data_IF_868933120087
#
_entry.id   IF_868933120087
#
_cell.length_a   1.000
_cell.length_b   1.000
_cell.length_c   1.000
_cell.angle_alpha   90.00
_cell.angle_beta   90.00
_cell.angle_gamma   90.00
#
_symmetry.space_group_name_H-M   'P 1'
#
loop_
_entity.id
_entity.type
_entity.pdbx_description
1 polymer ?
#
# COMPACT_ATOMS: atom_id res chain seq x y z
N UNK A 1 1.95 -57.10 -8.54
CA UNK A 1 1.09 -56.14 -7.97
C UNK A 1 1.56 -54.86 -8.98
N UNK A 2 0.06 -54.47 -9.90
CA UNK A 2 0.39 -53.27 -10.53
C UNK A 2 0.43 -52.55 -9.59
N UNK A 3 1.78 -51.50 -9.65
CA UNK A 3 1.45 -49.95 -8.85
C UNK A 3 0.65 -49.20 -10.02
N UNK A 4 -0.57 -48.90 -9.59
CA UNK A 4 -1.06 -48.02 -10.69
C UNK A 4 -0.71 -46.80 -9.62
N UNK A 5 0.91 -46.26 -10.64
CA UNK A 5 0.77 -44.76 -10.31
C UNK A 5 -0.01 -43.70 -10.60
N UNK A 6 0.00 -42.95 -9.08
CA UNK A 6 -1.35 -42.46 -9.57
C UNK A 6 -1.57 -41.39 -11.02
N UNK A 7 -2.40 -40.92 -11.51
CA UNK A 7 -2.69 -40.54 -12.71
C UNK A 7 -1.88 -38.84 -12.30
N UNK A 8 -1.83 -38.21 -11.51
CA UNK A 8 -0.92 -37.07 -11.00
C UNK A 8 0.43 -37.07 -11.29
N UNK A 9 1.02 -38.67 -11.25
CA UNK A 9 2.43 -38.67 -11.10
C UNK A 9 2.77 -38.81 -12.52
N UNK A 10 1.82 -39.06 -13.37
CA UNK A 10 2.03 -39.26 -15.11
C UNK A 10 1.89 -37.54 -15.81
N UNK A 11 1.52 -36.92 -15.13
CA UNK A 11 1.46 -35.33 -15.43
C UNK A 11 2.82 -34.58 -15.87
N UNK A 12 3.34 -34.00 -17.36
CA UNK A 12 4.17 -33.34 -17.34
C UNK A 12 4.45 -32.21 -16.46
N UNK A 13 5.61 -31.78 -16.13
CA UNK A 13 6.25 -30.71 -15.42
C UNK A 13 5.24 -29.43 -15.11
N UNK A 14 4.95 -29.17 -16.47
CA UNK A 14 4.63 -27.83 -17.04
C UNK A 14 3.07 -28.07 -16.20
N UNK A 15 2.55 -28.94 -16.58
CA UNK A 15 0.86 -29.03 -15.89
C UNK A 15 1.20 -28.87 -14.53
N UNK A 16 1.82 -29.73 -13.79
CA UNK A 16 2.04 -30.00 -12.31
C UNK A 16 2.58 -28.27 -11.85
N UNK A 17 3.14 -27.41 -12.34
CA UNK A 17 3.80 -26.47 -12.26
C UNK A 17 2.63 -25.34 -12.15
N UNK A 18 1.62 -25.12 -13.00
CA UNK A 18 0.35 -24.48 -13.82
C UNK A 18 -0.45 -24.90 -12.04
N UNK A 19 -0.60 -26.32 -12.19
CA UNK A 19 -1.53 -26.68 -10.94
C UNK A 19 -1.13 -25.69 -9.83
N UNK A 20 0.14 -26.06 -9.27
CA UNK A 20 0.37 -25.51 -7.82
C UNK A 20 0.21 -24.42 -8.27
N UNK A 21 0.45 -23.10 -8.72
CA UNK A 21 -0.63 -22.15 -8.78
C UNK A 21 -1.69 -21.71 -8.51
N UNK A 22 -2.61 -22.95 -7.98
CA UNK A 22 -3.46 -22.83 -7.38
C UNK A 22 -4.12 -22.96 -5.99
N UNK A 23 -2.66 -24.09 -5.61
CA UNK A 23 -2.96 -23.76 -4.18
C UNK A 23 -1.91 -22.87 -3.24
N UNK A 24 -2.30 -22.61 -1.92
CA UNK A 24 -1.21 -21.77 -1.02
C UNK A 24 0.07 -22.33 -0.87
N UNK A 25 1.03 -21.90 -0.12
CA UNK A 25 2.57 -22.90 0.18
C UNK A 25 2.11 -23.67 1.26
N UNK A 26 0.79 -23.73 1.97
CA UNK A 26 0.59 -24.77 2.96
C UNK A 26 -0.20 -25.99 2.58
N UNK A 27 -1.02 -25.67 1.83
CA UNK A 27 -2.14 -26.66 0.84
C UNK A 27 -0.63 -27.31 0.13
N UNK A 28 -0.08 -26.68 -0.64
CA UNK A 28 1.13 -27.48 -1.44
C UNK A 28 1.73 -28.30 -0.50
N UNK A 29 2.28 -27.76 0.21
CA UNK A 29 3.34 -28.56 0.78
C UNK A 29 2.83 -29.92 1.56
N UNK A 30 1.40 -29.77 2.44
CA UNK A 30 1.12 -30.70 3.14
C UNK A 30 0.41 -31.99 2.39
N UNK A 31 -0.02 -31.71 0.73
CA UNK A 31 -1.06 -32.64 -0.35
C UNK A 31 0.39 -33.38 -0.58
N UNK A 32 1.35 -32.37 -1.33
CA UNK A 32 2.20 -33.13 -2.50
C UNK A 32 3.54 -33.34 -2.12
N UNK A 33 4.03 -32.73 -0.55
CA UNK A 33 5.46 -33.20 -0.12
C UNK A 33 5.77 -34.81 0.58
N UNK A 34 6.88 -35.15 0.09
CA UNK A 34 7.16 -36.52 1.18
C UNK A 34 6.09 -37.55 -0.35
N UNK A 35 5.73 -37.11 -1.18
CA UNK A 35 4.79 -38.33 -2.02
C UNK A 35 6.05 -39.11 -3.09
N UNK A 36 6.96 -38.25 -3.65
CA UNK A 36 8.15 -38.90 -3.92
C UNK A 36 8.95 -37.67 -4.47
N UNK A 37 10.35 -37.86 -5.10
CA UNK A 37 11.77 -37.06 -5.32
C UNK A 37 11.16 -36.06 -6.08
N UNK A 38 10.49 -36.59 -7.41
CA UNK A 38 10.00 -35.36 -8.15
C UNK A 38 9.64 -34.36 -7.75
N UNK A 39 8.17 -34.62 -7.15
CA UNK A 39 7.17 -33.75 -6.79
C UNK A 39 7.80 -32.79 -5.90
N UNK A 40 8.91 -33.46 -4.89
CA UNK A 40 9.64 -32.63 -3.68
C UNK A 40 10.28 -31.77 -4.46
N UNK A 41 11.02 -32.01 -5.71
CA UNK A 41 11.97 -31.23 -6.47
C UNK A 41 10.97 -30.17 -6.93
N UNK A 42 10.19 -30.29 -8.13
CA UNK A 42 9.07 -29.22 -8.28
C UNK A 42 8.64 -28.28 -7.59
N UNK A 43 8.03 -28.82 -6.30
CA UNK A 43 7.83 -27.99 -5.36
C UNK A 43 9.31 -26.55 -4.70
N UNK A 44 10.06 -27.27 -4.64
CA UNK A 44 11.61 -26.92 -4.00
C UNK A 44 11.94 -25.45 -4.95
N UNK A 45 11.31 -25.98 -6.15
CA UNK A 45 12.08 -25.21 -7.78
C UNK A 45 11.47 -24.24 -7.77
N UNK A 46 9.75 -23.82 -7.48
CA UNK A 46 8.81 -23.03 -7.29
C UNK A 46 8.98 -22.35 -6.74
N UNK A 47 9.17 -20.66 -7.24
CA UNK A 47 9.83 -19.52 -6.87
C UNK A 47 8.58 -18.43 -6.34
N UNK A 48 7.65 -18.76 -6.63
CA UNK A 48 6.71 -17.73 -6.45
C UNK A 48 5.11 -18.23 -5.27
N UNK A 49 5.74 -19.08 -4.42
CA UNK A 49 4.98 -19.62 -3.20
C UNK A 49 4.29 -18.36 -2.79
N UNK A 50 2.64 -18.52 -2.55
CA UNK A 50 2.05 -17.59 -1.77
C UNK A 50 1.62 -17.79 -0.63
N UNK A 51 1.56 -17.73 0.22
CA UNK A 51 0.51 -17.88 2.02
C UNK A 51 -0.47 -16.92 2.45
N UNK A 52 -1.30 -17.63 2.31
CA UNK A 52 -2.38 -16.65 2.78
C UNK A 52 -2.86 -16.92 4.61
N UNK A 53 -3.12 -16.18 5.39
CA UNK A 53 -3.17 -16.31 6.66
C UNK A 53 -4.63 -15.78 6.99
N UNK A 54 -5.92 -16.25 7.19
CA UNK A 54 -7.54 -16.04 7.21
C UNK A 54 -7.33 -16.07 9.29
N UNK A 55 -8.66 -15.24 9.32
CA UNK A 55 -8.77 -15.02 10.68
C UNK A 55 -9.38 -16.79 10.99
N UNK A 56 -9.88 -17.37 10.35
CA UNK A 56 -11.05 -18.57 10.23
C UNK A 56 -9.78 -19.60 10.99
N UNK A 57 -8.50 -19.87 10.48
CA UNK A 57 -7.54 -20.51 11.38
C UNK A 57 -6.92 -20.53 12.50
N UNK A 58 -7.39 -19.54 13.47
CA UNK A 58 -6.73 -19.16 14.47
C UNK A 58 -7.29 -19.84 15.51
N UNK A 59 -8.10 -20.68 15.69
CA UNK A 59 -8.25 -21.77 16.76
C UNK A 59 -7.37 -22.45 16.61
N UNK A 60 -6.33 -22.69 16.20
CA UNK A 60 -5.47 -23.70 16.36
C UNK A 60 -3.87 -23.12 16.56
N UNK A 61 -3.51 -22.84 17.76
CA UNK A 61 -2.34 -22.75 18.18
C UNK A 61 -1.11 -23.27 17.70
N UNK A 62 -0.83 -23.95 16.86
CA UNK A 62 -0.33 -25.18 16.07
C UNK A 62 -0.28 -24.53 14.86
N UNK A 63 0.71 -23.63 14.75
CA UNK A 63 1.82 -23.50 13.52
C UNK A 63 2.59 -24.06 14.27
N UNK A 64 2.92 -25.56 13.65
CA UNK A 64 4.24 -26.65 14.36
C UNK A 64 5.09 -25.89 14.09
N UNK A 65 6.17 -25.84 14.79
CA UNK A 65 7.94 -25.31 14.60
C UNK A 65 8.47 -25.94 13.43
N UNK A 66 7.53 -27.41 12.10
CA UNK A 66 8.06 -27.36 11.29
C UNK A 66 7.47 -27.02 9.91
N UNK A 67 7.27 -26.04 10.09
CA UNK A 67 6.81 -25.04 9.09
C UNK A 67 8.07 -24.80 7.68
N UNK A 68 8.75 -26.18 7.08
CA UNK A 68 10.11 -26.16 6.09
C UNK A 68 9.22 -25.32 5.25
N UNK A 69 8.16 -24.98 4.39
CA UNK A 69 7.19 -24.26 3.45
C UNK A 69 8.20 -22.93 3.44
N UNK A 70 8.04 -22.47 4.85
CA UNK A 70 8.15 -20.69 5.10
C UNK A 70 9.40 -20.59 4.54
N UNK A 71 10.38 -20.76 3.94
CA UNK A 71 11.72 -20.74 3.91
C UNK A 71 11.16 -20.32 2.00
N UNK A 72 10.13 -21.02 1.63
CA UNK A 72 10.22 -21.08 0.31
C UNK A 72 8.81 -19.75 0.03
N UNK A 73 8.22 -19.61 1.04
CA UNK A 73 7.31 -18.26 1.21
C UNK A 73 7.89 -17.08 0.33
N UNK A 74 7.81 -16.47 -0.62
CA UNK A 74 7.35 -15.01 -1.30
C UNK A 74 6.56 -13.91 -1.36
N UNK A 75 5.33 -14.37 -1.20
CA UNK A 75 3.99 -13.48 -0.93
C UNK A 75 3.61 -14.17 0.49
N UNK A 76 3.46 -12.84 1.38
CA UNK A 76 2.63 -13.48 2.44
C UNK A 76 1.56 -12.36 2.92
N UNK A 77 0.49 -13.05 2.98
CA UNK A 77 -0.93 -12.01 3.34
C UNK A 77 -1.47 -12.24 4.75
N UNK A 78 -1.91 -11.54 5.51
CA UNK A 78 -1.85 -11.83 7.10
C UNK A 78 -3.32 -10.98 7.40
N UNK A 79 -4.33 -11.63 7.16
CA UNK A 79 -5.26 -10.76 7.98
C UNK A 79 -5.30 -10.32 8.97
N UNK A 80 -6.62 -10.14 9.40
CA UNK A 80 -6.68 -9.15 10.78
C UNK A 80 -6.58 -9.89 11.95
N UNK A 81 -5.93 -8.93 13.00
CA UNK A 81 -5.63 -9.32 14.47
C UNK A 81 -4.65 -10.72 14.37
N UNK A 82 -3.98 -10.66 13.70
CA UNK A 82 -2.73 -12.40 13.17
C UNK A 82 -1.76 -11.73 14.40
N UNK A 83 -1.39 -12.89 15.05
CA UNK A 83 -0.17 -12.95 15.54
C UNK A 83 1.06 -13.95 14.77
N UNK A 84 1.54 -13.30 13.63
CA UNK A 84 2.59 -14.26 13.03
C UNK A 84 3.92 -13.61 13.49
N UNK A 85 4.83 -14.86 13.67
CA UNK A 85 6.42 -14.31 13.68
C UNK A 85 6.83 -14.48 12.05
N UNK A 86 7.19 -13.00 11.82
CA UNK A 86 8.28 -12.69 11.12
C UNK A 86 9.48 -13.69 10.44
N UNK A 87 9.97 -13.79 11.39
CA UNK A 87 11.36 -14.12 11.81
C UNK A 87 11.43 -15.96 11.07
N UNK A 88 10.34 -16.18 10.14
CA UNK A 88 10.07 -17.79 10.13
C UNK A 88 10.39 -17.92 8.53
N UNK A 89 10.17 -16.25 7.71
CA UNK A 89 9.33 -15.89 6.62
C UNK A 89 10.95 -15.29 5.85
N UNK A 90 12.17 -16.04 5.86
CA UNK A 90 13.19 -14.50 5.00
C UNK A 90 13.01 -14.29 3.89
N UNK A 91 12.23 -15.17 2.91
CA UNK A 91 12.29 -14.67 1.28
C UNK A 91 11.10 -14.20 1.75
N UNK A 92 10.74 -13.51 2.02
CA UNK A 92 9.12 -12.48 1.41
C UNK A 92 9.75 -11.67 0.99
N UNK A 93 9.11 -11.23 -0.36
CA UNK A 93 9.46 -10.26 -1.42
C UNK A 93 8.39 -9.43 -1.20
N UNK A 94 7.15 -10.05 -1.35
CA UNK A 94 5.71 -9.32 -0.87
C UNK A 94 4.92 -9.53 0.53
N UNK A 95 4.42 -8.29 1.28
CA UNK A 95 4.00 -8.53 2.49
C UNK A 95 2.72 -7.81 2.40
N UNK A 96 1.48 -8.28 2.73
CA UNK A 96 0.52 -7.27 3.29
C UNK A 96 -0.34 -8.03 4.24
N UNK A 97 -0.46 -7.05 5.48
CA UNK A 97 -1.18 -7.14 6.79
C UNK A 97 -2.30 -6.49 6.40
N UNK A 98 -3.14 -7.19 6.89
CA UNK A 98 -4.63 -6.12 7.53
C UNK A 98 -4.94 -6.10 9.11
N UNK A 99 -5.02 -4.99 9.42
CA UNK A 99 -5.17 -4.78 10.91
C UNK A 99 -3.67 -5.40 11.62
N UNK A 100 -3.00 -5.06 11.02
CA UNK A 100 -1.88 -5.82 11.66
C UNK A 100 -1.96 -5.00 13.79
N UNK A 101 -1.69 -6.15 14.17
CA UNK A 101 -1.07 -6.17 15.87
C UNK A 101 0.49 -5.64 15.50
N UNK A 102 0.30 -4.84 17.13
CA UNK A 102 1.84 -3.50 17.11
C UNK A 102 2.75 -4.13 17.13
N UNK A 103 2.81 -5.52 17.75
CA UNK A 103 3.84 -6.26 17.74
C UNK A 103 4.28 -7.29 16.43
N UNK A 104 3.46 -7.11 15.61
CA UNK A 104 3.66 -7.83 14.24
C UNK A 104 4.33 -6.26 13.35
N UNK A 105 3.70 -5.33 13.38
CA UNK A 105 4.46 -4.00 13.28
C UNK A 105 5.69 -4.05 13.81
N UNK A 106 6.42 -4.20 15.09
CA UNK A 106 7.72 -4.39 15.38
C UNK A 106 8.40 -5.04 14.61
N UNK A 107 8.25 -5.67 14.09
CA UNK A 107 9.26 -7.03 13.15
C UNK A 107 9.38 -6.56 11.92
N UNK A 108 8.90 -5.43 11.34
CA UNK A 108 9.48 -4.93 9.89
C UNK A 108 10.67 -4.35 10.25
N UNK A 109 11.76 -4.59 9.79
CA UNK A 109 13.11 -3.88 9.56
C UNK A 109 13.99 -5.25 8.66
N UNK A 110 14.93 -4.91 8.23
CA UNK A 110 15.93 -5.05 7.45
C UNK A 110 15.99 -5.97 8.35
N UNK A 111 16.76 -6.87 9.46
CA UNK A 111 16.96 -7.98 9.83
C UNK A 111 16.27 -8.82 9.34
N UNK A 112 14.83 -9.25 9.54
CA UNK A 112 14.10 -10.07 9.77
C UNK A 112 13.69 -10.42 8.08
N UNK A 113 13.11 -8.66 7.67
CA UNK A 113 12.66 -9.10 5.90
C UNK A 113 13.91 -8.43 5.15
N UNK A 114 14.99 -8.93 5.00
CA UNK A 114 16.08 -8.44 3.97
C UNK A 114 15.80 -8.14 2.50
N UNK A 115 14.75 -9.03 2.12
CA UNK A 115 14.30 -8.53 0.86
C UNK A 115 12.94 -8.46 0.72
N UNK A 116 12.61 -7.98 1.22
CA UNK A 116 11.34 -6.73 1.40
C UNK A 116 10.93 -6.06 0.28
N UNK A 117 10.59 -6.38 -0.90
CA UNK A 117 10.17 -4.99 -2.11
C UNK A 117 9.02 -4.54 -1.89
N UNK A 118 8.18 -5.20 -1.30
CA UNK A 118 6.85 -4.71 -1.94
C UNK A 118 5.46 -4.38 -0.06
N UNK A 119 5.50 -3.60 -0.01
CA UNK A 119 4.23 -3.91 1.28
C UNK A 119 3.13 -2.81 1.51
N UNK A 120 2.17 -3.56 2.07
CA UNK A 120 0.71 -3.26 2.31
C UNK A 120 0.15 -3.16 3.43
N UNK A 121 -0.17 -2.00 4.04
CA UNK A 121 -0.63 -2.36 5.43
C UNK A 121 -2.04 -1.52 5.23
N UNK A 122 -2.97 -2.00 5.46
CA UNK A 122 -4.26 -1.74 5.54
C UNK A 122 -5.00 -1.85 6.94
N UNK A 123 -6.07 -0.55 7.27
CA UNK A 123 -6.81 -0.69 8.33
C UNK A 123 -6.21 -0.62 9.25
N UNK A 124 -4.56 0.42 9.44
CA UNK A 124 -4.33 0.84 11.00
C UNK A 124 -5.00 1.64 11.85
N UNK A 125 -4.76 0.83 12.70
CA UNK A 125 -5.46 1.93 14.15
C UNK A 125 -4.37 3.02 13.88
N UNK A 126 -5.16 4.07 13.91
CA UNK A 126 -4.50 5.60 14.05
C UNK A 126 -3.78 5.72 15.44
N UNK A 127 -3.86 4.98 16.67
CA UNK A 127 -3.60 4.92 17.95
C UNK A 127 -1.85 4.07 17.55
N UNK A 128 -1.50 3.26 16.41
CA UNK A 128 -0.92 2.67 16.02
C UNK A 128 0.57 4.00 16.01
N UNK A 129 1.52 4.22 16.56
CA UNK A 129 2.28 5.44 16.05
C UNK A 129 3.47 4.00 15.26
N UNK A 130 3.84 4.68 13.94
CA UNK A 130 4.97 3.87 13.48
C UNK A 130 6.63 4.39 13.88
N UNK A 131 6.47 4.76 15.28
CA UNK A 131 7.72 5.75 15.39
C UNK A 131 9.37 4.84 16.13
N UNK A 132 9.06 3.69 15.65
CA UNK A 132 9.94 2.46 15.65
C UNK A 132 10.16 1.51 14.36
N UNK A 133 9.85 2.47 13.20
CA UNK A 133 10.36 1.51 12.14
C UNK A 133 12.18 1.80 11.73
N UNK A 134 12.48 0.64 11.97
CA UNK A 134 14.05 -0.06 11.39
C UNK A 134 13.95 0.56 9.40
N UNK A 135 14.77 0.67 9.33
CA UNK A 135 15.63 0.61 7.98
C UNK A 135 15.00 -0.71 7.24
N UNK A 136 14.02 -0.19 5.91
CA UNK A 136 14.10 -1.36 5.09
C UNK A 136 14.42 -0.70 3.70
N UNK A 137 15.79 -0.99 3.64
CA UNK A 137 16.48 -0.71 2.29
C UNK A 137 16.01 -1.05 0.92
N UNK A 138 15.39 -2.24 1.24
CA UNK A 138 14.97 -3.30 -0.09
C UNK A 138 13.66 -2.93 -0.44
N UNK A 139 13.34 -1.95 0.30
CA UNK A 139 11.93 -1.68 0.05
C UNK A 139 11.54 -0.39 -1.11
N UNK A 140 10.58 -0.96 -2.23
CA UNK A 140 9.87 -0.41 -3.46
C UNK A 140 8.98 0.32 -3.33
N UNK A 141 8.12 -0.30 -3.03
CA UNK A 141 6.35 -0.12 -2.78
C UNK A 141 6.11 -0.26 -1.51
N UNK A 142 5.83 1.19 -1.07
CA UNK A 142 4.26 0.72 0.17
C UNK A 142 3.29 1.55 -0.06
N UNK A 143 2.69 0.76 0.32
CA UNK A 143 0.79 1.14 0.67
C UNK A 143 0.43 1.35 1.74
N UNK A 144 -0.14 2.36 2.66
CA UNK A 144 -0.17 2.16 3.69
C UNK A 144 -1.62 3.49 4.04
N UNK A 145 -2.23 2.76 5.19
CA UNK A 145 -3.80 3.17 4.99
C UNK A 145 -3.29 4.11 6.78
N UNK A 146 -3.75 5.27 6.36
CA UNK A 146 -3.99 6.29 8.03
C UNK A 146 -2.66 6.25 8.83
N UNK A 147 -2.03 7.25 8.36
CA UNK A 147 -0.38 7.42 8.39
C UNK A 147 -0.75 9.47 9.41
N UNK A 148 0.08 9.50 9.83
CA UNK A 148 0.59 10.95 10.81
C UNK A 148 1.74 11.83 10.11
N UNK A 149 2.16 12.76 9.98
CA UNK A 149 3.09 13.51 9.38
C UNK A 149 4.64 12.51 9.72
N UNK A 150 4.75 12.32 11.33
CA UNK A 150 5.39 12.14 11.33
C UNK A 150 6.07 10.25 11.21
N UNK A 151 5.05 9.86 11.06
CA UNK A 151 5.52 8.02 10.61
C UNK A 151 5.52 8.83 8.74
N UNK A 152 5.11 9.44 7.84
CA UNK A 152 5.73 9.72 7.22
C UNK A 152 7.40 10.07 6.63
N UNK A 153 7.48 11.22 7.75
CA UNK A 153 9.16 11.29 7.88
C UNK A 153 9.83 10.39 7.94
N UNK A 154 9.25 9.25 8.93
CA UNK A 154 10.18 7.93 9.12
C UNK A 154 10.12 6.81 8.25
N UNK A 155 8.78 7.38 7.62
CA UNK A 155 8.78 5.90 6.40
C UNK A 155 10.01 6.33 4.99
N UNK A 156 9.76 8.03 5.07
CA UNK A 156 11.02 8.43 4.03
C UNK A 156 12.31 8.31 4.26
N UNK A 157 12.48 8.31 5.73
CA UNK A 157 14.04 7.62 6.11
C UNK A 157 14.71 6.22 5.80
N UNK A 158 13.77 5.86 6.43
CA UNK A 158 13.91 4.74 6.89
C UNK A 158 13.76 3.67 5.60
N UNK A 159 12.91 3.95 4.02
CA UNK A 159 13.10 3.13 3.02
C UNK A 159 13.67 4.28 2.24
N UNK A 160 14.69 4.16 2.23
CA UNK A 160 15.70 5.22 0.94
C UNK A 160 15.35 4.66 -0.51
N UNK A 161 15.12 3.46 -1.09
CA UNK A 161 14.90 2.70 -2.06
C UNK A 161 13.19 2.87 -2.35
N UNK A 162 12.47 3.81 -2.19
CA UNK A 162 11.10 3.85 -2.29
C UNK A 162 10.99 4.68 -3.92
N UNK A 163 10.25 3.75 -4.47
CA UNK A 163 9.74 4.22 -5.81
C UNK A 163 8.44 4.62 -5.82
N UNK A 164 7.43 3.76 -4.76
CA UNK A 164 6.34 4.20 -4.82
C UNK A 164 5.93 4.19 -3.65
N UNK A 165 4.68 5.26 -3.32
CA UNK A 165 4.23 5.51 -2.32
C UNK A 165 2.56 5.59 -2.11
N UNK A 166 1.47 4.90 -1.98
CA UNK A 166 0.34 5.11 -1.24
C UNK A 166 0.09 5.11 -0.02
N UNK A 167 -0.63 6.21 0.14
CA UNK A 167 -1.58 6.63 1.57
C UNK A 167 -2.42 7.87 1.70
N UNK A 168 -2.64 7.12 3.50
CA UNK A 168 -3.90 8.12 3.17
C UNK A 168 -3.57 8.57 4.92
N UNK A 169 -3.90 10.11 4.21
CA UNK A 169 -3.81 11.40 5.58
C UNK A 169 -4.97 11.29 5.93
N UNK A 170 -4.64 11.86 7.57
CA UNK A 170 -5.97 12.70 8.15
C UNK A 170 -5.44 14.05 8.81
N UNK A 171 -6.10 14.83 8.59
CA UNK A 171 -5.52 16.46 8.21
C UNK A 171 -5.01 16.74 9.55
N UNK A 172 -5.12 16.18 10.98
CA UNK A 172 -5.04 16.84 12.11
C UNK A 172 -3.34 16.88 12.34
N UNK A 173 -2.34 16.73 11.86
CA UNK A 173 -1.23 17.02 12.38
C UNK A 173 -0.47 18.61 11.82
N UNK A 174 -0.09 19.40 12.67
CA UNK A 174 0.62 20.81 12.56
C UNK A 174 1.95 20.62 12.42
N UNK A 175 2.58 19.43 12.29
CA UNK A 175 4.43 19.03 12.35
C UNK A 175 4.74 19.88 11.00
N UNK A 176 5.92 20.37 11.10
CA UNK A 176 6.20 20.88 10.33
C UNK A 176 7.53 19.95 10.30
N UNK A 177 7.51 19.11 8.95
CA UNK A 177 8.13 18.01 8.49
C UNK A 177 9.25 18.44 8.62
N UNK A 178 10.50 18.15 8.78
CA UNK A 178 12.24 18.47 8.75
C UNK A 178 12.85 17.26 8.28
N UNK A 179 13.04 16.99 7.07
CA UNK A 179 13.13 15.85 6.00
C UNK A 179 14.42 15.98 5.06
N UNK A 180 15.53 15.35 5.35
CA UNK A 180 15.69 15.76 4.11
C UNK A 180 15.12 14.82 2.53
N UNK A 181 15.22 15.94 1.41
CA UNK A 181 14.48 14.99 0.12
C UNK A 181 14.42 13.88 -0.08
N UNK A 182 13.93 12.99 -0.04
CA UNK A 182 13.35 11.91 -0.32
C UNK A 182 13.76 11.52 -2.55
N UNK A 183 15.22 11.23 -2.75
CA UNK A 183 15.53 11.35 -4.34
C UNK A 183 14.88 10.00 -4.75
N UNK A 184 14.49 8.94 -4.23
CA UNK A 184 14.11 7.70 -5.14
C UNK A 184 12.56 7.95 -5.45
N UNK A 185 11.81 8.28 -4.74
CA UNK A 185 10.28 8.64 -5.08
C UNK A 185 9.24 9.33 -6.46
N UNK A 186 9.42 8.35 -7.17
CA UNK A 186 8.96 8.34 -8.75
C UNK A 186 7.57 8.76 -9.01
N UNK A 187 6.38 7.72 -7.83
CA UNK A 187 4.98 7.84 -7.87
C UNK A 187 4.41 7.81 -6.70
N UNK A 188 3.67 8.34 -6.28
CA UNK A 188 2.84 9.03 -4.98
C UNK A 188 1.46 9.46 -5.12
N UNK A 189 0.48 8.12 -4.47
CA UNK A 189 -0.55 8.64 -4.71
C UNK A 189 -1.58 8.85 -2.86
N UNK A 190 -2.30 9.92 -2.54
CA UNK A 190 -2.64 10.51 -2.03
C UNK A 190 -3.83 10.42 -1.62
N UNK A 191 -4.66 9.58 -0.50
CA UNK A 191 -5.90 9.47 -0.33
C UNK A 191 -5.78 10.71 0.61
N UNK A 192 -6.54 11.72 0.98
CA UNK A 192 -7.30 12.59 1.79
C UNK A 192 -8.57 12.24 2.20
N UNK A 193 -8.74 11.94 3.77
CA UNK A 193 -10.18 11.85 4.25
C UNK A 193 -10.23 12.87 4.81
N UNK A 194 -11.19 14.08 4.70
CA UNK A 194 -11.45 15.05 5.08
C UNK A 194 -12.87 14.86 5.95
N UNK A 195 -12.67 13.86 6.90
CA UNK A 195 -14.31 13.64 7.86
C UNK A 195 -14.57 14.26 8.96
N UNK A 196 -13.46 15.19 9.72
CA UNK A 196 -13.25 15.76 11.07
C UNK A 196 -12.86 17.18 10.84
N UNK A 197 -12.02 17.31 10.21
CA UNK A 197 -11.09 18.63 10.34
C UNK A 197 -10.78 19.51 8.73
N UNK A 198 -10.75 20.77 9.22
CA UNK A 198 -10.54 21.40 7.77
C UNK A 198 -9.46 20.71 6.91
N UNK A 199 -9.09 20.92 5.59
CA UNK A 199 -7.58 20.50 4.96
C UNK A 199 -6.94 21.52 5.18
N UNK A 200 -5.34 21.50 6.05
CA UNK A 200 -4.55 22.76 5.91
C UNK A 200 -3.95 22.55 4.57
N UNK A 201 -3.45 23.43 4.15
CA UNK A 201 -2.84 23.57 2.63
C UNK A 201 -1.03 23.56 3.03
N UNK A 202 -0.75 23.92 4.15
CA UNK A 202 0.58 23.97 4.68
C UNK A 202 1.12 22.68 4.87
N UNK A 203 -0.26 21.55 5.75
CA UNK A 203 0.17 20.33 5.73
C UNK A 203 1.15 19.71 4.20
N UNK A 204 -0.06 19.49 3.49
CA UNK A 204 0.01 19.02 2.32
C UNK A 204 1.21 19.74 1.54
N UNK A 205 1.84 21.23 1.76
CA UNK A 205 2.86 21.78 1.18
C UNK A 205 3.66 20.83 1.36
N UNK A 206 3.71 20.55 2.85
CA UNK A 206 5.51 19.62 3.75
C UNK A 206 5.35 18.44 3.34
N UNK A 207 4.34 17.45 2.95
CA UNK A 207 4.58 16.28 2.49
C UNK A 207 5.21 16.50 1.01
N UNK A 208 4.38 17.21 -0.36
CA UNK A 208 5.46 17.52 -1.75
C UNK A 208 6.30 18.11 -1.24
N UNK A 209 7.23 19.09 -0.48
CA UNK A 209 8.77 19.34 -0.61
C UNK A 209 9.48 18.12 -0.42
N UNK A 210 9.31 17.21 0.34
CA UNK A 210 10.21 16.44 0.74
C UNK A 210 10.35 15.13 -0.82
N UNK A 211 9.73 15.05 -1.69
CA UNK A 211 9.61 14.28 -2.72
C UNK A 211 10.12 15.13 -4.17
N UNK A 212 11.10 16.15 -4.30
CA UNK A 212 11.03 16.67 -5.56
C UNK A 212 11.28 16.09 -6.86
N UNK A 213 11.76 14.92 -7.21
CA UNK A 213 11.74 14.11 -8.26
C UNK A 213 10.60 13.18 -8.33
N UNK A 214 9.33 13.57 -8.00
CA UNK A 214 8.60 12.81 -7.93
C UNK A 214 7.77 13.16 -9.77
N UNK A 215 7.50 11.99 -10.35
CA UNK A 215 7.18 11.93 -11.53
C UNK A 215 5.57 12.07 -11.72
N UNK A 216 4.75 11.10 -11.02
CA UNK A 216 3.71 10.75 -11.21
C UNK A 216 3.13 11.12 -9.47
N UNK A 217 2.16 12.00 -9.78
CA UNK A 217 1.26 12.19 -8.21
C UNK A 217 -0.61 11.88 -8.51
N UNK A 218 -1.19 10.80 -8.12
CA UNK A 218 -2.61 11.04 -7.85
C UNK A 218 -2.99 12.08 -6.41
N UNK A 219 -4.03 12.63 -6.25
CA UNK A 219 -4.61 12.86 -4.86
C UNK A 219 -6.06 12.60 -5.37
N UNK A 220 -6.31 11.82 -4.41
CA UNK A 220 -7.97 11.64 -3.99
C UNK A 220 -8.28 12.17 -2.38
N UNK A 221 -9.50 13.32 -2.77
CA UNK A 221 -9.82 13.66 -1.81
C UNK A 221 -11.28 13.05 -1.62
N UNK A 222 -12.06 13.22 -0.43
CA UNK A 222 -13.06 12.94 0.39
C UNK A 222 -13.89 13.99 0.55
N UNK A 223 -14.99 15.09 0.04
CA UNK A 223 -15.31 16.16 1.23
C UNK A 223 -16.70 15.80 1.73
N UNK A 224 -17.15 16.50 2.73
CA UNK A 224 -18.71 16.49 2.76
C UNK A 224 -19.01 17.95 2.37
N UNK A 225 -20.16 17.76 1.78
CA UNK A 225 -21.13 18.89 0.95
C UNK A 225 -20.80 20.32 2.32
N UNK A 226 -21.07 20.14 3.14
CA UNK A 226 -20.96 21.06 4.34
C UNK A 226 -19.97 21.44 4.89
N UNK A 227 -18.56 20.95 4.31
CA UNK A 227 -17.11 21.19 4.12
C UNK A 227 -16.79 22.28 3.44
N UNK A 228 -17.34 22.31 1.94
CA UNK A 228 -16.54 23.07 0.35
C UNK A 228 -16.96 24.28 0.98
N UNK A 229 -15.77 24.92 1.63
CA UNK A 229 -15.38 26.21 1.74
C UNK A 229 -14.93 27.31 0.39
N UNK A 230 -14.55 28.28 0.24
CA UNK A 230 -13.91 29.13 -0.83
C UNK A 230 -12.74 29.02 -0.46
N UNK A 231 -11.87 28.43 0.24
CA UNK A 231 -10.56 27.70 -0.25
C UNK A 231 -10.44 26.50 -0.94
N UNK A 232 -11.55 25.55 -1.36
CA UNK A 232 -11.17 24.58 -2.18
C UNK A 232 -12.00 24.64 -3.46
N UNK A 233 -12.51 25.94 -3.97
CA UNK A 233 -12.59 26.68 -4.94
C UNK A 233 -11.56 27.66 -5.73
N UNK A 234 -10.63 27.85 -4.78
CA UNK A 234 -9.20 28.18 -5.38
C UNK A 234 -7.95 27.34 -5.39
N UNK A 235 -8.32 26.47 -6.47
CA UNK A 235 -7.01 25.44 -6.90
C UNK A 235 -5.50 26.34 -7.32
N UNK A 236 -6.03 27.58 -6.88
CA UNK A 236 -4.43 28.13 -7.48
C UNK A 236 -3.30 27.72 -5.95
N UNK A 237 -3.72 27.78 -5.24
CA UNK A 237 -2.49 26.97 -4.15
C UNK A 237 -2.23 25.61 -4.54
N UNK A 238 -2.66 24.55 -5.32
CA UNK A 238 -2.43 23.28 -5.19
C UNK A 238 -2.00 23.40 -6.45
N UNK A 239 -2.14 24.44 -7.45
CA UNK A 239 -1.25 24.35 -8.74
C UNK A 239 0.25 25.06 -8.41
N UNK A 240 -0.04 26.19 -7.66
CA UNK A 240 1.64 26.92 -7.53
C UNK A 240 2.35 26.26 -6.40
N UNK A 241 2.03 25.06 -5.71
CA UNK A 241 2.83 24.25 -4.93
C UNK A 241 3.33 23.47 -5.50
N UNK A 242 2.53 22.37 -6.79
CA UNK A 242 3.27 21.70 -7.89
C UNK A 242 4.14 22.17 -8.65
N UNK A 243 3.81 23.33 -9.41
CA UNK A 243 4.95 23.85 -9.71
C UNK A 243 5.77 24.15 -9.07
N UNK A 244 6.02 24.59 -7.99
CA UNK A 244 7.38 25.03 -6.97
C UNK A 244 7.47 23.91 -6.21
N UNK A 245 7.33 23.03 -6.33
CA UNK A 245 8.18 21.72 -5.70
C UNK A 245 8.57 20.43 -6.38
N UNK A 246 7.31 20.04 -7.40
CA UNK A 246 7.55 19.00 -8.41
C UNK A 246 8.06 19.15 -9.99
N UNK A 247 8.86 19.52 -9.86
CA UNK A 247 9.18 20.51 -11.67
C UNK A 247 9.66 18.93 -12.22
N UNK A 248 9.52 17.46 -11.69
CA UNK A 248 9.67 16.90 -12.50
C UNK A 248 8.66 15.98 -13.15
N UNK A 249 7.21 16.30 -12.67
CA UNK A 249 5.84 15.92 -12.64
C UNK A 249 5.59 16.08 -14.05
N UNK A 250 5.18 14.65 -14.53
CA UNK A 250 4.77 14.73 -15.75
C UNK A 250 3.19 13.73 -16.11
N UNK A 251 2.53 13.38 -14.86
CA UNK A 251 1.44 13.21 -14.48
C UNK A 251 0.84 13.71 -13.03
N UNK A 252 -0.51 14.07 -13.25
CA UNK A 252 -1.05 14.72 -12.53
C UNK A 252 -2.29 14.34 -12.33
N UNK A 253 -3.21 13.44 -11.45
CA UNK A 253 -4.27 13.65 -11.30
C UNK A 253 -5.04 14.00 -9.81
N UNK A 254 -6.42 14.58 -10.13
CA UNK A 254 -6.53 15.22 -8.75
C UNK A 254 -8.02 14.55 -9.19
N UNK A 255 -8.42 13.88 -7.76
CA UNK A 255 -9.96 13.41 -7.89
C UNK A 255 -10.78 13.50 -6.72
N UNK A 256 -11.97 14.39 -6.71
CA UNK A 256 -12.78 15.10 -6.19
C UNK A 256 -14.01 13.81 -5.81
N UNK A 257 -14.40 13.57 -4.75
CA UNK A 257 -15.38 13.10 -4.37
C UNK A 257 -16.28 14.03 -3.17
N UNK A 258 -17.54 14.35 -3.56
CA UNK A 258 -18.27 14.93 -2.85
C UNK A 258 -19.12 14.12 -2.14
N UNK A 259 -19.56 13.97 -0.87
CA UNK A 259 -20.27 12.72 0.11
C UNK A 259 -21.04 13.83 0.18
N UNK A 260 -22.31 13.34 0.11
CA UNK A 260 -23.72 14.06 0.27
C UNK A 260 -24.08 13.37 1.75
N UNK A 261 -24.54 14.50 2.48
CA UNK A 261 -24.85 13.91 4.28
C UNK A 261 -26.72 14.13 3.67
N UNK A 262 -27.21 13.10 3.82
CA UNK A 262 -28.81 13.30 3.83
C UNK A 262 -29.73 14.53 4.21
N UNK A 263 -29.58 15.39 4.78
CA UNK A 263 -29.61 16.59 5.47
C UNK A 263 -29.84 17.74 4.63
N UNK A 264 -29.11 17.84 3.78
CA UNK A 264 -29.04 19.04 2.92
C UNK A 264 -29.16 18.98 1.79
N UNK A 265 -30.36 19.45 1.08
CA UNK A 265 -30.12 20.06 -0.58
C UNK A 265 -29.71 21.17 -1.21
N UNK A 266 -28.18 20.98 -1.20
CA UNK A 266 -27.96 22.58 -2.25
C UNK A 266 -27.63 22.23 -3.63
N UNK A 267 -28.59 23.63 -4.18
CA UNK A 267 -28.67 22.90 -5.45
C UNK A 267 -27.86 23.73 -6.39
N UNK A 268 -26.44 23.91 -5.84
CA UNK A 268 -25.79 24.01 -6.27
C UNK A 268 -24.14 23.64 -6.51
N UNK A 269 -23.89 22.13 -5.97
CA UNK A 269 -22.69 21.70 -6.39
C UNK A 269 -22.31 21.42 -7.57
N UNK A 270 -22.82 21.07 -8.91
CA UNK A 270 -23.02 20.75 -9.96
C UNK A 270 -22.09 21.70 -10.33
N UNK A 271 -22.80 22.76 -9.97
CA UNK A 271 -22.09 24.14 -10.61
C UNK A 271 -20.60 24.82 -10.09
N UNK A 272 -20.43 24.34 -8.72
CA UNK A 272 -19.08 24.19 -8.00
C UNK A 272 -18.01 23.42 -8.57
N UNK A 273 -18.37 21.83 -8.94
CA UNK A 273 -17.85 21.45 -9.61
C UNK A 273 -17.29 21.72 -10.98
N UNK A 274 -17.81 21.82 -11.84
CA UNK A 274 -17.54 23.02 -13.20
C UNK A 274 -16.95 23.88 -12.87
N UNK A 275 -16.77 24.73 -12.09
CA UNK A 275 -15.60 26.13 -12.26
C UNK A 275 -14.01 25.26 -11.29
N UNK A 276 -14.21 24.59 -10.56
CA UNK A 276 -13.23 23.70 -10.09
C UNK A 276 -12.49 22.92 -11.42
N UNK A 277 -12.75 21.96 -12.54
CA UNK A 277 -12.96 21.55 -12.99
C UNK A 277 -12.33 22.82 -14.34
N UNK A 278 -13.32 23.42 -14.05
CA UNK A 278 -12.63 24.55 -15.84
C UNK A 278 -11.17 25.23 -15.27
N UNK A 279 -11.41 26.04 -13.91
CA UNK A 279 -9.86 26.18 -13.21
C UNK A 279 -8.73 25.45 -13.63
N UNK A 280 -8.75 24.08 -12.97
CA UNK A 280 -7.99 23.04 -12.82
C UNK A 280 -7.35 22.94 -14.05
N UNK A 281 -8.18 22.77 -15.18
CA UNK A 281 -7.86 22.80 -17.02
C UNK A 281 -7.02 24.18 -17.37
N UNK A 282 -7.47 25.33 -17.45
CA UNK A 282 -6.89 26.51 -17.80
C UNK A 282 -5.79 26.36 -16.52
N UNK A 283 -5.50 26.60 -15.72
CA UNK A 283 -3.95 26.51 -14.90
C UNK A 283 -2.98 25.54 -15.61
N UNK A 284 -3.66 23.99 -15.81
CA UNK A 284 -2.18 23.70 -16.38
C UNK A 284 -2.10 23.19 -18.08
N UNK A 285 -2.63 23.93 -19.09
CA UNK A 285 -2.74 24.51 -19.99
C UNK A 285 -2.53 22.86 -20.47
N UNK A 286 -2.59 21.81 -20.29
CA UNK A 286 -2.47 20.29 -21.17
C UNK A 286 -1.23 19.84 -20.39
N UNK A 287 -0.31 20.42 -19.77
CA UNK A 287 0.73 20.03 -18.83
C UNK A 287 0.67 18.41 -18.84
N UNK A 288 -0.42 17.85 -18.35
CA UNK A 288 -0.65 16.28 -17.40
C UNK A 288 -1.59 16.17 -18.59
N UNK A 289 -1.44 14.70 -18.78
CA UNK A 289 -2.33 13.76 -19.40
C UNK A 289 -3.70 13.21 -19.12
N UNK A 290 -4.08 13.22 -18.01
CA UNK A 290 -5.23 12.70 -17.56
C UNK A 290 -6.11 13.46 -16.38
N UNK A 291 -7.10 13.82 -16.51
CA UNK A 291 -8.37 14.53 -15.96
C UNK A 291 -9.50 13.56 -15.52
N UNK A 292 -9.73 13.43 -14.22
CA UNK A 292 -10.75 12.78 -14.02
C UNK A 292 -11.54 13.48 -12.42
N UNK A 293 -12.70 14.41 -12.75
CA UNK A 293 -13.49 14.74 -11.66
C UNK A 293 -14.69 13.77 -11.67
N UNK A 294 -14.06 12.66 -10.97
CA UNK A 294 -15.01 11.43 -10.62
C UNK A 294 -16.11 12.47 -9.62
N UNK A 295 -17.46 12.14 -9.96
CA UNK A 295 -18.67 13.02 -8.81
C UNK A 295 -19.07 11.42 -8.91
N UNK A 296 -19.67 10.98 -7.51
CA UNK A 296 -20.27 10.28 -6.99
C UNK A 296 -21.36 10.48 -5.67
#
# INVERSE_FOLDING_TARGET
MNNDLSRLEQLPNEILIDLFQYFDARDLFQSFSNLNYRLNKLIKSFHHLNLFFHMEFFLDNQIDNNDYFSFYVYTLIVGRAININLNRFLNIRYLKLECPLKRVLAQLNSNILPYLKHLSISHLDILITIDEWISLPSLHTLKISCITSLAYQTILTACPNLVYLELSIFSSDQLKLNIESHKNLKKMIINVIDMIWPWDDEVFHSYLSCVPNLEKLNVYRSIFVSKITESLLNYDWLASKIDLYLLLLCRFNFYLKVIRSDIFIEPNIENILCQIEEIFLHKHNNRYQSRHLIYK
#
